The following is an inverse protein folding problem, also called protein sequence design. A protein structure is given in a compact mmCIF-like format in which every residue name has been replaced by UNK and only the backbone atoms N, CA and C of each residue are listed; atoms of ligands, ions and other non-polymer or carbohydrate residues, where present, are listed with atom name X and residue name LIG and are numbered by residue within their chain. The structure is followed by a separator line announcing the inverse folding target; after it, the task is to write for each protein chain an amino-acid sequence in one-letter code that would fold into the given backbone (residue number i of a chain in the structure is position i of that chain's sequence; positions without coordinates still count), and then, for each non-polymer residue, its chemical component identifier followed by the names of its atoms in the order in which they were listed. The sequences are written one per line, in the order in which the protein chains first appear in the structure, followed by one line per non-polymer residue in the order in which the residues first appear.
data_IF_527565862213
#
_entry.id   IF_527565862213
#
_cell.length_a   1.000
_cell.length_b   1.000
_cell.length_c   1.000
_cell.angle_alpha   90.00
_cell.angle_beta   90.00
_cell.angle_gamma   90.00
#
_symmetry.space_group_name_H-M   'P 1'
#
loop_
_entity.id
_entity.type
_entity.pdbx_description
1 polymer ?
#
# COMPACT_ATOMS: atom_id res chain seq x y z
N UNK A 1 20.64 21.98 -7.71
CA UNK A 1 20.47 20.58 -7.15
C UNK A 1 20.97 19.58 -8.36
N UNK A 2 20.12 19.44 -9.71
CA UNK A 2 20.90 18.35 -10.47
C UNK A 2 21.96 18.26 -10.78
N UNK A 3 23.02 19.44 -11.14
CA UNK A 3 24.74 19.42 -11.17
C UNK A 3 25.45 19.01 -10.02
N UNK A 4 25.26 19.09 -8.99
CA UNK A 4 25.62 18.47 -7.72
C UNK A 4 25.07 17.03 -7.87
N UNK A 5 24.00 16.74 -8.24
CA UNK A 5 23.45 15.29 -7.91
C UNK A 5 24.45 14.35 -9.07
N UNK A 6 24.73 15.10 -10.23
CA UNK A 6 25.12 14.07 -11.41
C UNK A 6 26.84 14.13 -11.01
N UNK A 7 27.88 15.09 -10.20
CA UNK A 7 28.76 14.71 -10.01
C UNK A 7 28.96 13.64 -8.85
N UNK A 8 28.14 13.86 -8.02
CA UNK A 8 28.29 13.05 -7.10
C UNK A 8 27.81 11.25 -7.23
N UNK A 9 26.69 11.11 -8.34
CA UNK A 9 26.90 9.62 -9.18
C UNK A 9 27.61 9.63 -9.69
N UNK A 10 28.39 10.52 -10.68
CA UNK A 10 29.62 10.15 -10.91
C UNK A 10 30.59 9.70 -10.24
N UNK A 11 30.95 10.38 -8.88
CA UNK A 11 32.04 9.43 -7.76
C UNK A 11 31.90 8.60 -7.46
N UNK A 12 30.42 8.61 -7.50
CA UNK A 12 29.86 7.28 -7.08
C UNK A 12 29.80 5.91 -7.58
N UNK A 13 30.48 6.07 -8.64
CA UNK A 13 30.74 5.23 -9.89
C UNK A 13 29.78 4.71 -10.13
N UNK A 14 28.47 5.10 -10.57
CA UNK A 14 26.84 5.42 -11.13
C UNK A 14 26.36 3.96 -10.19
N UNK A 15 26.57 4.45 -8.97
CA UNK A 15 25.92 3.15 -8.13
C UNK A 15 24.13 3.70 -7.60
N UNK A 16 23.57 3.57 -8.69
CA UNK A 16 21.88 3.51 -8.24
C UNK A 16 20.93 3.57 -7.01
N UNK A 17 21.87 2.53 -6.48
CA UNK A 17 21.37 2.13 -5.25
C UNK A 17 21.68 3.44 -4.10
N UNK A 18 22.67 3.55 -4.23
CA UNK A 18 23.43 5.19 -3.42
C UNK A 18 22.58 6.15 -4.34
N UNK A 19 22.84 6.48 -5.56
CA UNK A 19 21.56 7.39 -5.95
C UNK A 19 20.26 7.71 -5.49
N UNK A 20 19.06 6.24 -4.98
CA UNK A 20 17.91 6.01 -4.48
C UNK A 20 18.26 6.94 -3.35
N UNK A 21 18.74 6.39 -2.77
CA UNK A 21 19.11 6.88 -1.13
C UNK A 21 19.10 7.95 -1.34
N UNK A 22 20.14 9.02 -1.62
CA UNK A 22 20.20 10.08 -1.56
C UNK A 22 18.94 10.49 -1.93
N UNK A 23 17.91 10.54 -2.97
CA UNK A 23 16.76 11.37 -3.28
C UNK A 23 16.12 11.06 -1.93
N UNK A 24 15.75 9.99 -1.49
CA UNK A 24 14.82 9.50 -0.72
C UNK A 24 14.84 9.91 0.81
N UNK A 25 16.23 10.65 1.00
CA UNK A 25 16.60 11.01 2.26
C UNK A 25 16.59 12.58 2.33
N UNK A 26 16.56 12.83 0.99
CA UNK A 26 15.82 14.19 0.97
C UNK A 26 14.55 14.52 1.94
N UNK A 27 14.53 15.85 2.80
CA UNK A 27 13.27 16.54 3.55
C UNK A 27 12.66 16.96 2.14
N UNK A 28 12.45 17.11 1.29
CA UNK A 28 11.83 17.29 0.07
C UNK A 28 10.87 16.04 -0.10
N UNK A 29 11.60 14.66 0.02
CA UNK A 29 11.03 13.51 -0.31
C UNK A 29 10.25 13.13 0.95
N UNK A 30 10.86 13.41 2.05
CA UNK A 30 10.36 13.10 3.29
C UNK A 30 8.92 14.01 4.04
N UNK A 31 8.33 14.82 3.07
CA UNK A 31 7.18 15.90 3.23
C UNK A 31 6.22 14.84 3.77
N UNK A 32 5.56 15.37 5.03
CA UNK A 32 3.92 14.68 4.64
C UNK A 32 2.61 15.10 3.94
N UNK A 33 2.37 14.24 3.38
CA UNK A 33 0.85 14.60 2.77
C UNK A 33 -0.15 15.49 3.50
N UNK A 34 -0.15 15.73 4.45
CA UNK A 34 -0.95 16.29 5.64
C UNK A 34 -1.23 17.85 5.00
N UNK A 35 -2.83 17.92 4.50
CA UNK A 35 -2.89 19.67 4.05
C UNK A 35 -3.04 20.17 5.53
N UNK A 36 -2.89 21.70 5.48
CA UNK A 36 -3.01 22.24 6.13
C UNK A 36 -3.43 23.78 5.91
N UNK A 37 -3.50 25.21 6.99
CA UNK A 37 -3.73 26.16 6.54
C UNK A 37 -2.70 26.77 5.80
N UNK A 38 -1.50 26.41 6.49
CA UNK A 38 -0.04 26.83 6.54
C UNK A 38 0.14 26.56 4.92
N UNK A 39 -0.12 25.83 4.06
CA UNK A 39 0.34 24.74 2.61
C UNK A 39 -0.95 25.12 1.81
N UNK A 40 -2.03 25.37 2.05
CA UNK A 40 -3.38 25.20 1.03
C UNK A 40 -3.57 26.24 0.38
N UNK A 41 -2.24 26.83 0.01
CA UNK A 41 -1.93 28.32 -1.30
C UNK A 41 -1.20 26.62 -2.54
N UNK A 42 -0.56 25.66 -1.82
CA UNK A 42 0.09 24.89 -2.60
C UNK A 42 -0.83 23.35 -3.32
N UNK A 43 -1.35 23.75 -4.64
CA UNK A 43 -2.68 22.94 -4.55
C UNK A 43 -2.25 22.56 -6.13
N UNK A 44 -1.48 22.27 -6.39
CA UNK A 44 -1.24 21.70 -7.88
C UNK A 44 -2.74 21.01 -8.79
N UNK A 45 -3.18 20.49 -8.32
CA UNK A 45 -4.56 19.80 -8.24
C UNK A 45 -5.58 21.34 -8.52
N UNK A 46 -5.51 22.26 -8.20
CA UNK A 46 -6.21 23.26 -8.79
C UNK A 46 -5.57 24.32 -10.15
N UNK A 47 -4.30 23.58 -10.48
CA UNK A 47 -3.73 24.62 -11.28
C UNK A 47 -2.88 25.04 -11.05
N UNK A 48 -2.61 25.28 -9.98
CA UNK A 48 -1.60 26.33 -9.31
C UNK A 48 0.19 25.69 -9.59
N UNK A 49 1.09 26.28 -9.34
CA UNK A 49 2.39 26.22 -9.57
C UNK A 49 2.71 25.46 -8.56
N UNK A 50 3.13 23.96 -8.82
CA UNK A 50 3.64 23.38 -7.54
C UNK A 50 4.70 23.86 -6.67
N UNK A 51 4.36 24.22 -5.38
CA UNK A 51 5.66 24.86 -4.32
C UNK A 51 6.15 23.73 -3.51
N UNK A 52 5.66 22.61 -3.59
CA UNK A 52 6.71 21.26 -2.60
C UNK A 52 6.55 21.67 -1.32
N UNK A 53 5.19 22.21 -0.80
CA UNK A 53 5.86 22.65 0.82
C UNK A 53 4.75 21.56 1.26
N UNK A 54 4.72 20.52 0.74
CA UNK A 54 4.13 18.77 1.09
C UNK A 54 3.98 18.05 0.34
N UNK A 55 3.89 16.82 0.53
CA UNK A 55 3.60 15.24 -0.35
C UNK A 55 2.52 15.89 -1.23
N UNK A 56 2.90 15.77 -2.67
CA UNK A 56 1.27 15.76 -3.39
C UNK A 56 0.91 14.23 -3.25
N UNK A 57 0.05 13.77 -3.05
CA UNK A 57 -0.99 12.46 -3.23
C UNK A 57 -0.64 11.97 -4.81
N UNK A 58 -0.86 10.76 -4.88
CA UNK A 58 -0.77 10.46 -6.40
C UNK A 58 -1.00 8.96 -6.34
N UNK A 59 -1.94 8.42 -7.69
CA UNK A 59 -1.80 7.20 -7.51
C UNK A 59 -1.08 6.08 -7.88
N UNK A 60 -1.03 5.30 -7.00
CA UNK A 60 -0.07 3.75 -7.74
C UNK A 60 -0.24 3.43 -9.09
N UNK A 61 0.47 3.44 -9.85
CA UNK A 61 0.46 2.60 -10.91
C UNK A 61 -0.09 1.15 -10.71
N UNK A 62 -0.79 0.59 -11.66
CA UNK A 62 -1.30 -1.06 -11.88
C UNK A 62 0.08 -1.82 -11.01
N UNK A 63 1.01 -2.15 -11.36
CA UNK A 63 2.11 -2.86 -10.74
C UNK A 63 2.72 -2.58 -9.37
N UNK A 64 2.05 -1.30 -9.17
CA UNK A 64 2.89 -0.72 -7.87
C UNK A 64 1.72 -1.49 -6.98
N UNK A 65 0.79 -1.18 -7.07
CA UNK A 65 -0.82 -1.66 -6.03
C UNK A 65 -0.61 -2.82 -6.01
N UNK A 66 -0.41 -3.72 -7.09
CA UNK A 66 -0.11 -4.83 -7.06
C UNK A 66 0.93 -5.38 -6.43
N UNK A 67 2.26 -5.36 -6.89
CA UNK A 67 3.41 -5.45 -5.67
C UNK A 67 3.17 -5.36 -4.24
N UNK A 68 2.57 -4.00 -3.91
CA UNK A 68 2.12 -3.76 -3.04
C UNK A 68 1.20 -4.74 -2.00
N UNK A 69 0.29 -5.24 -2.93
CA UNK A 69 -0.73 -6.11 -2.33
C UNK A 69 -0.20 -7.32 -2.17
N UNK A 70 0.89 -8.06 -3.02
CA UNK A 70 1.72 -9.25 -2.89
C UNK A 70 2.58 -9.09 -1.46
N UNK A 71 3.10 -7.84 -1.69
CA UNK A 71 4.27 -7.96 -0.13
C UNK A 71 3.29 -7.72 0.86
N UNK A 72 2.11 -7.03 1.03
CA UNK A 72 1.50 -6.76 2.14
C UNK A 72 0.73 -8.35 3.07
N UNK A 73 0.39 -9.30 1.72
CA UNK A 73 -0.42 -10.02 2.57
C UNK A 73 0.23 -11.13 1.64
N UNK A 74 1.33 -12.18 0.99
CA UNK A 74 2.14 -12.78 0.88
C UNK A 74 0.51 -13.88 0.17
N UNK A 75 -0.46 -13.25 -0.60
CA UNK A 75 -1.71 -14.02 -0.96
C UNK A 75 -0.86 -14.98 -2.34
N UNK A 76 0.19 -14.85 -2.76
CA UNK A 76 0.54 -15.87 -3.67
C UNK A 76 1.05 -17.48 -2.96
N UNK A 77 1.21 -17.40 -1.52
CA UNK A 77 2.02 -18.25 -0.76
C UNK A 77 0.73 -18.66 0.13
N UNK A 78 -0.13 -18.61 -0.47
CA UNK A 78 -1.93 -18.86 0.52
C UNK A 78 -2.63 -19.98 -0.53
N UNK A 79 -2.37 -21.13 0.44
CA UNK A 79 -2.94 -22.70 0.25
C UNK A 79 -1.48 -23.81 -0.35
N UNK A 80 -0.55 -23.74 -0.31
CA UNK A 80 0.89 -24.32 -0.20
C UNK A 80 1.28 -24.85 -1.50
N UNK A 81 0.99 -23.63 -2.89
CA UNK A 81 1.13 -24.20 -4.17
C UNK A 81 2.69 -24.49 -3.88
N UNK A 82 3.20 -25.18 -5.16
CA UNK A 82 4.43 -25.52 -5.47
C UNK A 82 4.99 -24.07 -6.48
N UNK A 83 6.24 -23.82 -6.32
CA UNK A 83 6.96 -22.45 -6.53
C UNK A 83 6.20 -22.02 -7.97
N UNK A 84 5.94 -22.80 -8.74
CA UNK A 84 5.47 -22.82 -10.28
C UNK A 84 4.23 -22.46 -10.44
N UNK A 85 3.50 -22.95 -9.49
CA UNK A 85 2.03 -22.67 -9.48
C UNK A 85 1.87 -21.02 -8.74
N UNK A 86 2.74 -20.80 -7.89
CA UNK A 86 2.39 -19.64 -7.02
C UNK A 86 3.05 -18.84 -7.87
N UNK A 87 4.36 -18.58 -9.03
CA UNK A 87 5.02 -17.84 -10.05
C UNK A 87 3.61 -17.53 -10.83
N UNK A 88 3.13 -18.91 -11.47
CA UNK A 88 1.97 -18.90 -12.62
C UNK A 88 0.32 -18.00 -12.04
N UNK A 89 0.46 -18.32 -10.58
CA UNK A 89 -0.53 -17.39 -10.65
C UNK A 89 0.01 -15.73 -10.13
N UNK A 90 0.53 -15.53 -9.49
CA UNK A 90 1.52 -14.01 -9.90
C UNK A 90 1.23 -13.07 -11.23
N UNK A 91 2.03 -14.31 -12.07
CA UNK A 91 1.37 -13.56 -13.18
C UNK A 91 0.36 -13.09 -14.07
N UNK A 92 -1.15 -14.44 -13.62
CA UNK A 92 -2.10 -14.15 -14.13
C UNK A 92 -3.08 -13.19 -13.21
N UNK A 93 -2.77 -12.46 -11.96
CA UNK A 93 -3.04 -11.66 -11.29
C UNK A 93 -2.62 -10.48 -11.49
N UNK A 94 -1.22 -10.80 -12.46
CA UNK A 94 -0.85 -9.17 -12.43
C UNK A 94 -1.16 -8.89 -13.98
N UNK A 95 -1.71 -10.07 -14.94
CA UNK A 95 -2.41 -9.73 -16.09
C UNK A 95 -4.04 -8.83 -15.56
N UNK A 96 -4.75 -9.41 -14.94
CA UNK A 96 -6.07 -8.91 -14.81
C UNK A 96 -5.32 -7.69 -13.83
N UNK A 97 -4.43 -7.41 -12.95
CA UNK A 97 -3.78 -5.98 -12.34
C UNK A 97 -4.17 -4.95 -13.95
N UNK A 98 -3.41 -5.11 -14.62
CA UNK A 98 -2.87 -4.01 -15.68
C UNK A 98 -4.20 -3.44 -16.39
N UNK A 99 -4.71 -4.76 -17.11
CA UNK A 99 -5.98 -4.45 -17.85
C UNK A 99 -7.09 -3.76 -16.87
N UNK A 100 -6.80 -3.71 -15.67
CA UNK A 100 -8.29 -3.17 -14.82
C UNK A 100 -7.85 -1.40 -14.33
N UNK A 101 -6.52 -1.45 -14.51
CA UNK A 101 -5.83 -0.25 -13.82
C UNK A 101 -4.91 -0.20 -14.67
N UNK A 102 -5.06 -0.29 -15.77
CA UNK A 102 -4.33 0.65 -17.25
C UNK A 102 -4.93 2.22 -17.20
N UNK A 103 -4.08 2.85 -17.04
CA UNK A 103 -4.89 4.45 -17.50
C UNK A 103 -3.83 4.58 -18.53
N UNK A 104 -4.48 5.04 -19.49
CA UNK A 104 -3.61 5.76 -20.38
C UNK A 104 -2.34 6.22 -19.64
N UNK A 105 -0.99 6.50 -20.32
CA UNK A 105 0.07 6.84 -19.46
C UNK A 105 0.34 8.14 -19.53
N UNK A 106 -0.73 8.74 -19.92
CA UNK A 106 -0.63 10.65 -20.03
C UNK A 106 -1.63 11.11 -18.81
N UNK A 107 -2.40 10.31 -18.08
CA UNK A 107 -3.10 10.94 -17.26
C UNK A 107 -2.45 11.12 -15.88
N UNK A 108 -0.99 12.04 -15.21
CA UNK A 108 -1.28 12.72 -14.47
C UNK A 108 -1.94 12.84 -13.58
N UNK A 109 -3.44 12.28 -13.34
CA UNK A 109 -4.36 12.91 -12.50
C UNK A 109 -3.70 12.73 -11.51
N UNK A 110 -4.21 13.64 -10.29
CA UNK A 110 -3.93 13.49 -8.81
C UNK A 110 -5.02 13.35 -8.22
N UNK A 111 -5.76 13.37 -9.07
CA UNK A 111 -7.24 12.74 -8.54
C UNK A 111 -7.71 11.46 -8.65
N UNK A 112 -7.91 10.06 -7.84
CA UNK A 112 -7.88 8.58 -7.87
C UNK A 112 -9.45 9.34 -8.45
N UNK A 113 -10.11 8.93 -9.75
CA UNK A 113 -10.85 8.84 -10.68
C UNK A 113 -11.12 7.33 -10.66
N UNK A 114 -11.38 6.38 -9.29
CA UNK A 114 -11.50 5.13 -9.66
C UNK A 114 -12.69 4.78 -10.54
N UNK A 115 -12.16 3.73 -11.41
CA UNK A 115 -13.42 3.23 -12.32
C UNK A 115 -14.28 1.83 -11.16
N UNK A 116 -15.44 1.51 -11.82
CA UNK A 116 -16.23 0.79 -11.21
C UNK A 116 -15.93 -0.77 -11.55
N UNK A 117 -15.06 -1.22 -12.80
CA UNK A 117 -13.79 -1.98 -12.59
C UNK A 117 -12.89 -2.23 -11.54
N UNK A 118 -11.89 -0.76 -11.65
CA UNK A 118 -10.69 -0.81 -10.29
C UNK A 118 -11.58 -1.39 -8.92
N UNK A 119 -12.72 -0.09 -8.48
CA UNK A 119 -13.20 -0.77 -7.58
C UNK A 119 -13.75 -2.24 -7.07
N UNK A 120 -14.26 -3.11 -8.00
CA UNK A 120 -14.66 -4.39 -8.18
C UNK A 120 -13.37 -5.54 -7.96
N UNK A 121 -12.25 -4.83 -8.20
CA UNK A 121 -11.18 -5.46 -8.88
C UNK A 121 -10.55 -5.59 -7.09
N UNK A 122 -10.29 -4.56 -6.68
CA UNK A 122 -10.09 -3.99 -5.33
C UNK A 122 -10.89 -5.27 -3.91
N UNK A 123 -12.33 -4.90 -4.35
CA UNK A 123 -13.18 -5.20 -3.45
C UNK A 123 -13.50 -7.15 -3.15
N UNK A 124 -13.21 -7.68 -4.42
CA UNK A 124 -14.05 -8.87 -4.96
C UNK A 124 -12.61 -9.80 -5.66
N UNK A 125 -11.74 -9.10 -6.17
CA UNK A 125 -10.82 -10.32 -7.12
C UNK A 125 -10.32 -11.71 -6.18
N UNK A 126 -10.00 -12.50 -7.01
CA UNK A 126 -9.52 -14.05 -6.34
C UNK A 126 -8.12 -13.15 -5.05
N UNK A 127 -7.53 -12.58 -6.16
CA UNK A 127 -5.50 -11.97 -4.95
C UNK A 127 -6.51 -10.82 -4.16
N UNK A 128 -7.58 -10.25 -3.70
CA UNK A 128 -8.19 -9.82 -2.63
C UNK A 128 -8.58 -11.14 -1.37
N UNK A 129 -9.33 -12.04 -2.28
CA UNK A 129 -9.55 -12.95 -1.61
C UNK A 129 -8.36 -13.94 -0.44
N UNK A 130 -7.76 -13.98 -1.90
CA UNK A 130 -6.26 -15.40 -0.97
C UNK A 130 -5.71 -14.00 -0.49
N UNK A 131 -5.21 -12.49 -0.39
CA UNK A 131 -4.85 -11.90 0.71
C UNK A 131 -5.26 -11.38 2.24
N UNK A 132 -7.01 -11.81 2.14
CA UNK A 132 -7.21 -11.97 3.08
C UNK A 132 -7.85 -12.92 4.38
N UNK A 133 -7.02 -13.89 2.91
CA UNK A 133 -7.16 -15.68 3.54
C UNK A 133 -6.14 -16.12 4.79
N UNK A 134 -6.89 -17.12 5.39
CA UNK A 134 -6.01 -17.74 6.91
C UNK A 134 -5.81 -19.09 6.32
N UNK A 135 -5.31 -19.28 4.97
CA UNK A 135 -4.72 -20.62 4.98
C UNK A 135 -3.78 -20.60 4.91
N UNK A 136 -2.74 -21.56 5.02
CA UNK A 136 -1.35 -21.56 5.47
C UNK A 136 -0.30 -21.03 4.38
N UNK A 137 0.36 -19.92 5.07
CA UNK A 137 1.45 -19.87 3.92
C UNK A 137 0.49 -17.86 3.33
N UNK A 138 -0.17 -17.22 3.63
CA UNK A 138 -0.87 -16.23 4.09
C UNK A 138 -0.27 -15.18 5.26
N UNK A 139 -0.34 -14.09 5.07
CA UNK A 139 0.36 -13.57 6.11
C UNK A 139 -0.65 -13.18 7.26
N UNK A 140 -2.03 -13.36 7.10
CA UNK A 140 -3.25 -13.26 7.85
C UNK A 140 -3.14 -14.58 9.17
N UNK A 141 -2.76 -16.10 8.41
CA UNK A 141 -2.44 -16.81 8.81
C UNK A 141 -1.39 -16.86 9.69
N UNK A 142 -0.08 -16.71 9.52
CA UNK A 142 1.11 -16.37 10.43
C UNK A 142 0.70 -15.56 11.17
N UNK A 143 0.43 -14.43 11.00
CA UNK A 143 -0.01 -13.28 12.28
C UNK A 143 -1.07 -14.03 13.52
N UNK A 144 -1.99 -15.08 12.83
CA UNK A 144 -3.20 -15.30 13.85
C UNK A 144 -2.14 -16.94 14.70
N UNK A 145 -1.91 -17.16 13.62
CA UNK A 145 -0.78 -18.43 14.73
C UNK A 145 0.18 -18.04 15.33
N UNK A 146 0.72 -16.95 15.59
CA UNK A 146 1.75 -16.49 16.23
C UNK A 146 1.13 -15.93 17.83
N UNK A 147 1.69 -16.34 18.72
CA UNK A 147 1.78 -15.80 20.08
C UNK A 147 1.57 -14.51 20.19
N UNK A 148 0.42 -13.47 20.44
CA UNK A 148 0.53 -11.88 20.61
C UNK A 148 -0.98 -12.16 21.39
N UNK A 149 -0.75 -10.28 21.91
CA UNK A 149 -1.88 -9.77 22.44
C UNK A 149 -2.51 -8.98 21.24
N UNK A 150 -3.68 -9.09 21.58
CA UNK A 150 -4.69 -8.34 19.98
C UNK A 150 -4.21 -6.95 19.68
N UNK A 151 -3.80 -6.37 20.19
CA UNK A 151 -2.79 -5.30 19.96
C UNK A 151 -1.74 -4.76 19.22
N UNK A 152 -0.98 -6.35 19.33
CA UNK A 152 0.07 -6.33 18.71
C UNK A 152 -0.34 -7.20 17.11
N UNK A 153 -1.33 -8.00 17.37
CA UNK A 153 -1.93 -8.21 15.76
C UNK A 153 -2.46 -6.96 14.74
N UNK A 154 -3.12 -6.04 15.85
CA UNK A 154 -3.79 -5.15 15.30
C UNK A 154 -2.86 -4.19 14.77
N UNK A 155 -1.08 -4.02 15.74
CA UNK A 155 -0.22 -3.29 15.17
C UNK A 155 0.61 -3.42 13.97
N UNK A 156 0.06 -5.36 13.49
CA UNK A 156 0.53 -6.16 12.38
C UNK A 156 0.23 -5.68 11.52
N UNK A 157 -1.36 -5.53 11.34
CA UNK A 157 -1.78 -5.32 10.37
C UNK A 157 -1.62 -4.17 9.44
N UNK A 158 -1.63 -3.24 10.69
CA UNK A 158 -1.15 -1.70 10.15
C UNK A 158 0.18 -2.01 9.38
N UNK A 159 1.04 -2.15 10.03
CA UNK A 159 2.47 -1.87 9.36
C UNK A 159 2.26 -2.81 8.20
N UNK A 160 2.12 -3.77 8.08
CA UNK A 160 2.01 -4.67 6.64
C UNK A 160 1.06 -4.00 5.45
N UNK A 161 -0.09 -3.16 6.08
CA UNK A 161 -1.00 -2.52 4.84
C UNK A 161 -0.25 -1.03 4.59
N UNK A 162 0.12 -0.36 5.99
CA UNK A 162 0.28 1.18 5.71
C UNK A 162 1.53 1.44 6.40
N UNK A 163 2.63 0.15 6.40
CA UNK A 163 4.26 1.04 7.03
C UNK A 163 3.95 1.70 8.43
N UNK A 164 3.37 1.79 9.12
CA UNK A 164 2.71 2.55 10.47
C UNK A 164 2.23 2.04 11.31
N UNK A 165 2.13 1.72 12.59
CA UNK A 165 1.22 1.70 13.45
C UNK A 165 -0.39 2.31 13.79
N UNK A 166 -1.12 1.89 14.18
CA UNK A 166 -2.17 2.72 14.03
C UNK A 166 -2.43 3.76 14.92
N UNK A 167 -3.04 5.26 15.38
CA UNK A 167 -3.19 6.12 15.82
C UNK A 167 -3.51 5.57 16.79
N UNK A 168 -4.02 5.97 18.78
CA UNK A 168 -5.23 5.73 19.57
C UNK A 168 -6.39 5.56 18.94
N UNK A 169 -6.76 6.65 18.28
CA UNK A 169 -8.58 6.45 17.93
C UNK A 169 -8.47 5.21 17.09
N UNK A 170 -7.71 5.06 16.09
CA UNK A 170 -7.55 3.55 15.17
C UNK A 170 -7.84 2.58 15.95
N UNK A 171 -6.62 2.39 17.20
CA UNK A 171 -6.66 1.16 17.68
C UNK A 171 -7.93 0.77 18.54
N UNK A 172 -8.54 1.94 19.01
CA UNK A 172 -9.61 2.06 19.92
C UNK A 172 -10.52 1.10 19.58
N UNK A 173 -11.08 1.92 17.67
CA UNK A 173 -11.95 1.75 16.97
C UNK A 173 -11.78 0.06 16.28
N UNK A 174 -10.38 -0.27 16.19
CA UNK A 174 -10.34 -1.61 15.74
C UNK A 174 -10.41 -2.54 16.99
N UNK A 175 -10.10 -2.47 17.99
CA UNK A 175 -10.58 -3.17 19.40
C UNK A 175 -11.95 -2.94 19.41
N UNK A 176 -12.83 -1.88 19.40
CA UNK A 176 -14.33 -2.57 19.96
C UNK A 176 -14.74 -3.03 18.74
N UNK A 177 -14.49 -3.14 17.11
CA UNK A 177 -14.67 -3.72 16.31
C UNK A 177 -14.79 -5.07 16.57
N UNK A 178 -13.53 -6.10 16.64
CA UNK A 178 -12.92 -6.82 16.95
C UNK A 178 -14.09 -7.49 18.55
N UNK A 179 -14.35 -6.97 19.10
CA UNK A 179 -15.04 -7.15 20.26
C UNK A 179 -16.51 -7.36 19.75
N UNK A 180 -16.59 -6.87 18.83
CA UNK A 180 -18.44 -7.17 18.17
C UNK A 180 -18.34 -9.11 17.41
N UNK A 181 -16.84 -9.48 17.08
CA UNK A 181 -17.08 -10.61 16.64
C UNK A 181 -17.03 -12.09 17.74
N UNK A 182 -16.98 -11.52 18.95
CA UNK A 182 -16.96 -12.51 19.80
C UNK A 182 -15.70 -13.50 19.66
N UNK A 183 -16.46 -14.56 19.63
CA UNK A 183 -15.62 -16.59 18.89
C UNK A 183 -14.96 -16.26 17.46
N UNK A 184 -15.83 -15.47 17.04
CA UNK A 184 -14.86 -15.28 15.80
C UNK A 184 -14.45 -14.30 15.41
N UNK A 185 -13.27 -14.03 16.12
CA UNK A 185 -12.29 -12.99 15.99
C UNK A 185 -11.70 -12.76 14.85
N UNK A 186 -11.27 -14.35 14.08
CA UNK A 186 -10.44 -14.73 13.27
C UNK A 186 -11.05 -13.57 11.79
N UNK A 187 -12.23 -13.88 11.84
CA UNK A 187 -13.42 -12.92 10.49
C UNK A 187 -12.58 -11.46 11.04
N UNK A 188 -12.98 -10.96 11.86
CA UNK A 188 -12.94 -9.54 12.53
C UNK A 188 -11.21 -9.43 11.62
N UNK A 189 -10.41 -9.84 11.91
CA UNK A 189 -8.95 -9.48 11.65
C UNK A 189 -9.05 -9.70 9.97
N UNK A 190 -9.94 -10.58 9.40
CA UNK A 190 -9.81 -10.62 8.03
C UNK A 190 -10.32 -9.29 7.59
N UNK A 191 -11.74 -8.75 8.02
CA UNK A 191 -12.59 -7.59 7.59
C UNK A 191 -11.29 -6.64 8.20
N UNK A 192 -10.77 -6.11 8.78
CA UNK A 192 -9.65 -5.23 9.21
C UNK A 192 -8.90 -5.05 8.17
N UNK A 193 -8.37 -6.55 7.90
CA UNK A 193 -7.08 -6.25 7.38
C UNK A 193 -7.97 -5.95 5.67
N UNK A 194 -8.77 -6.56 4.89
CA UNK A 194 -9.61 -6.16 4.27
C UNK A 194 -10.12 -4.91 3.96
N UNK A 195 -10.23 -3.97 4.85
CA UNK A 195 -10.23 -2.35 5.06
C UNK A 195 -9.19 -2.12 5.10
N UNK A 196 -7.82 -2.16 5.69
CA UNK A 196 -6.55 -1.36 5.76
C UNK A 196 -6.15 -1.49 4.30
N UNK A 197 -6.42 -2.87 3.35
CA UNK A 197 -6.32 -2.77 2.14
C UNK A 197 -6.92 -2.28 0.74
N UNK A 198 -8.14 -2.08 1.15
CA UNK A 198 -9.21 -0.64 0.33
C UNK A 198 -9.27 0.52 1.03
N UNK A 199 -8.25 1.06 1.93
CA UNK A 199 -8.20 2.34 2.42
C UNK A 199 -7.45 3.06 0.99
N UNK A 200 -7.75 4.39 1.20
CA UNK A 200 -6.68 5.27 0.42
C UNK A 200 -5.80 5.75 0.77
N UNK A 201 -5.28 5.16 2.11
CA UNK A 201 -3.76 5.17 2.76
C UNK A 201 -3.53 4.40 1.70
N UNK A 202 -3.62 3.07 1.24
CA UNK A 202 -3.06 1.80 1.05
C UNK A 202 -3.40 2.05 -0.87
N UNK A 203 -4.04 2.74 -0.80
CA UNK A 203 -4.08 3.27 -2.94
C UNK A 203 -3.07 4.03 -3.28
N UNK A 204 -3.45 5.11 -2.66
CA UNK A 204 -2.22 6.41 -3.31
C UNK A 204 -0.41 6.31 -2.70
N UNK A 205 0.22 7.15 -3.01
CA UNK A 205 1.83 6.86 -2.36
C UNK A 205 1.62 8.57 -1.74
N UNK A 206 2.14 8.29 -0.70
CA UNK A 206 2.04 9.74 0.60
C UNK A 206 3.21 9.70 1.13
#
# INVERSE_FOLDING_TARGET
MLKRLAREFVAANYDVKQLVRWIVSTEAYQLSSQYSEKNRIDDPAAGEMPLFSHMYLKSMQAEQLYDSLIVASNAHQSGNGSWSAQEEQRRRWMQQFVVAFDNDENDESTTFNGTIPQALMMMNSELIDKACSVERGSFLFEQMSSPGAETQKINDLYLAALTRKPTRAEMTKMQKALARYGNAKLNGYQDMFWALLNSNEFIFIH
#
